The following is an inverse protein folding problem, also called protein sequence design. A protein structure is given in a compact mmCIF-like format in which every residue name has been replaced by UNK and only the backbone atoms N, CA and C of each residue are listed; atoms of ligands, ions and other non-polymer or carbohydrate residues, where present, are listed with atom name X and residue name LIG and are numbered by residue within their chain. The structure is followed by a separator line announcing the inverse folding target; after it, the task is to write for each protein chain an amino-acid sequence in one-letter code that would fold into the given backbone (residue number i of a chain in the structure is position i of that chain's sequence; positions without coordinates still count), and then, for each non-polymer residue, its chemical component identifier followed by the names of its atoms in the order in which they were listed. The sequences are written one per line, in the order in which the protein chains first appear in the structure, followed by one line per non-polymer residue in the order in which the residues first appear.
data_IF_137013638594
#
_entry.id   IF_137013638594
#
_cell.length_a   1.000
_cell.length_b   1.000
_cell.length_c   1.000
_cell.angle_alpha   90.00
_cell.angle_beta   90.00
_cell.angle_gamma   90.00
#
_symmetry.space_group_name_H-M   'P 1'
#
loop_
_entity.id
_entity.type
_entity.pdbx_description
1 polymer ?
#
# COMPACT_ATOMS: atom_id res chain seq x y z
N UNK A 1 1.00 -35.83 -33.17
CA UNK A 1 1.18 -36.17 -31.61
C UNK A 1 1.22 -34.77 -30.31
N UNK A 2 0.37 -34.14 -29.56
CA UNK A 2 0.85 -33.07 -29.31
C UNK A 2 1.33 -33.52 -27.73
N UNK A 3 2.65 -33.37 -27.46
CA UNK A 3 3.62 -33.65 -26.47
C UNK A 3 2.50 -32.77 -25.41
N UNK A 4 2.38 -33.50 -23.96
CA UNK A 4 1.97 -33.10 -22.94
C UNK A 4 3.02 -32.92 -22.02
N UNK A 5 3.59 -31.17 -22.08
CA UNK A 5 3.74 -31.07 -20.81
C UNK A 5 3.37 -31.15 -19.47
N UNK A 6 4.89 -31.90 -19.22
CA UNK A 6 4.61 -32.06 -17.23
C UNK A 6 4.82 -31.12 -16.68
N UNK A 7 3.77 -30.17 -16.17
CA UNK A 7 4.42 -28.53 -15.32
C UNK A 7 4.90 -28.68 -14.46
N UNK A 8 5.02 -29.68 -13.45
CA UNK A 8 5.58 -29.71 -12.70
C UNK A 8 7.33 -30.00 -12.69
N UNK A 9 7.46 -30.52 -13.59
CA UNK A 9 8.98 -31.22 -14.65
C UNK A 9 9.48 -29.51 -14.86
N UNK A 10 8.71 -28.78 -15.88
CA UNK A 10 8.86 -27.75 -16.35
C UNK A 10 9.30 -26.44 -15.45
N UNK A 11 8.56 -26.44 -14.22
CA UNK A 11 9.02 -25.37 -13.37
C UNK A 11 10.01 -26.03 -12.59
N UNK A 12 10.20 -27.27 -12.35
CA UNK A 12 11.36 -27.43 -11.33
C UNK A 12 12.53 -27.30 -12.16
N UNK A 13 12.81 -27.14 -13.61
CA UNK A 13 13.91 -26.91 -14.77
C UNK A 13 14.26 -25.59 -14.54
N UNK A 14 13.50 -24.56 -14.02
CA UNK A 14 13.22 -23.39 -13.79
C UNK A 14 15.01 -22.76 -13.58
N UNK A 15 15.58 -22.02 -13.96
CA UNK A 15 17.06 -21.47 -13.29
C UNK A 15 16.20 -20.47 -12.56
N UNK A 16 17.05 -20.31 -11.04
CA UNK A 16 17.17 -18.92 -10.21
C UNK A 16 17.40 -17.67 -11.33
N UNK A 17 16.72 -16.65 -11.22
CA UNK A 17 17.11 -15.62 -11.78
C UNK A 17 16.60 -14.15 -11.38
N UNK A 18 17.56 -13.19 -10.91
CA UNK A 18 17.50 -12.07 -9.91
C UNK A 18 16.04 -11.30 -10.40
N UNK A 19 16.38 -11.12 -11.73
CA UNK A 19 14.84 -10.47 -12.41
C UNK A 19 14.23 -11.27 -13.68
N UNK A 20 12.54 -10.96 -13.41
CA UNK A 20 12.06 -11.46 -14.86
C UNK A 20 11.12 -9.55 -15.43
N UNK A 21 10.72 -9.68 -16.75
CA UNK A 21 9.57 -8.76 -16.89
C UNK A 21 8.51 -9.41 -16.50
N UNK A 22 7.94 -10.25 -16.38
CA UNK A 22 6.98 -10.65 -15.99
C UNK A 22 6.95 -11.97 -14.89
N UNK A 23 5.51 -12.30 -13.85
CA UNK A 23 5.20 -13.49 -12.90
C UNK A 23 3.98 -14.44 -13.98
N UNK A 24 4.33 -15.83 -13.62
CA UNK A 24 3.27 -16.21 -14.08
C UNK A 24 2.38 -16.74 -12.63
N UNK A 25 1.43 -17.19 -12.93
CA UNK A 25 0.47 -17.49 -11.83
C UNK A 25 -1.23 -18.05 -12.71
N UNK A 26 -2.39 -18.84 -11.68
CA UNK A 26 -3.57 -18.53 -11.75
C UNK A 26 -4.35 -17.69 -11.18
N UNK A 27 -5.86 -17.40 -12.09
CA UNK A 27 -6.68 -17.19 -11.72
C UNK A 27 -7.96 -17.91 -12.01
N UNK A 28 -8.14 -18.39 -10.55
CA UNK A 28 -9.76 -19.77 -10.43
C UNK A 28 -9.38 -20.76 -12.05
N UNK A 29 -8.52 -21.59 -12.20
CA UNK A 29 -7.68 -22.60 -12.92
C UNK A 29 -7.57 -21.78 -14.25
N UNK A 30 -7.08 -20.54 -14.45
CA UNK A 30 -6.64 -19.90 -15.89
C UNK A 30 -5.28 -19.26 -15.40
N UNK A 31 -4.37 -19.78 -17.02
CA UNK A 31 -3.15 -19.31 -16.64
C UNK A 31 -2.96 -17.97 -16.75
N UNK A 32 -2.32 -17.02 -15.88
CA UNK A 32 -2.17 -15.42 -16.01
C UNK A 32 -0.73 -15.25 -15.85
N UNK A 33 -0.56 -13.71 -16.99
CA UNK A 33 1.17 -13.13 -16.93
C UNK A 33 1.25 -11.94 -16.61
N UNK A 34 1.41 -11.30 -15.08
CA UNK A 34 1.28 -10.41 -14.49
C UNK A 34 2.81 -9.96 -14.96
N UNK A 35 2.87 -8.50 -15.15
CA UNK A 35 3.82 -7.18 -15.28
C UNK A 35 4.74 -7.36 -13.86
N UNK A 36 5.51 -7.34 -14.05
CA UNK A 36 6.75 -7.12 -12.71
C UNK A 36 6.28 -5.47 -11.95
N UNK A 37 5.97 -4.82 -12.82
CA UNK A 37 5.52 -3.31 -12.85
C UNK A 37 4.72 -3.19 -11.97
N UNK A 38 3.31 -4.36 -12.56
CA UNK A 38 1.78 -4.66 -11.74
C UNK A 38 1.86 -4.94 -10.75
N UNK A 39 2.68 -6.14 -10.29
CA UNK A 39 3.26 -6.33 -9.07
C UNK A 39 3.33 -5.25 -7.63
N UNK A 40 4.44 -4.56 -7.94
CA UNK A 40 4.73 -3.52 -6.67
C UNK A 40 3.56 -2.72 -6.88
N UNK A 41 3.03 -2.35 -8.14
CA UNK A 41 1.78 -0.94 -8.06
C UNK A 41 0.60 -1.71 -7.18
N UNK A 42 0.54 -2.98 -6.73
CA UNK A 42 -0.63 -3.37 -6.19
C UNK A 42 -0.32 -3.23 -4.56
N UNK A 43 0.88 -3.11 -4.17
CA UNK A 43 1.30 -3.18 -3.21
C UNK A 43 1.81 -1.29 -2.55
N UNK A 44 2.66 -0.93 -3.15
CA UNK A 44 3.19 -0.07 -2.89
C UNK A 44 2.83 1.25 -4.10
N UNK A 45 1.96 1.38 -4.98
CA UNK A 45 1.74 2.70 -5.62
C UNK A 45 1.35 3.77 -5.21
N UNK A 46 1.93 4.50 -5.93
CA UNK A 46 1.21 5.98 -5.86
C UNK A 46 -0.10 5.92 -6.38
N UNK A 47 -1.46 6.42 -5.34
CA UNK A 47 -2.12 6.08 -5.75
C UNK A 47 -3.29 7.17 -6.13
N UNK A 48 -2.62 8.85 -6.01
CA UNK A 48 -2.64 9.73 -6.55
C UNK A 48 -2.88 10.85 -5.58
N UNK A 49 -3.15 12.30 -5.74
CA UNK A 49 -3.80 13.39 -4.60
C UNK A 49 -4.96 13.60 -4.03
N UNK A 50 -4.70 13.37 -2.87
CA UNK A 50 -5.59 14.11 -1.67
C UNK A 50 -5.77 15.26 -1.13
N UNK A 51 -6.86 16.17 -2.13
CA UNK A 51 -6.68 17.48 -1.85
C UNK A 51 -7.94 17.64 -0.40
N UNK A 52 -7.89 19.31 -0.13
CA UNK A 52 -8.48 19.64 1.30
C UNK A 52 -10.33 19.02 0.59
N UNK A 53 -10.69 18.43 -0.02
CA UNK A 53 -12.33 17.78 -0.11
C UNK A 53 -11.87 16.98 0.61
N UNK A 54 -10.64 15.96 0.63
CA UNK A 54 -10.60 14.42 0.87
C UNK A 54 -10.77 13.71 2.46
N UNK A 55 -11.51 13.22 2.66
CA UNK A 55 -11.03 13.06 4.53
C UNK A 55 -10.14 11.61 4.12
N UNK A 56 -8.81 12.22 5.16
CA UNK A 56 -8.24 11.29 5.59
C UNK A 56 -8.83 9.61 6.48
N UNK A 57 -9.67 10.11 7.10
CA UNK A 57 -10.12 9.14 7.92
C UNK A 57 -11.09 7.78 6.87
N UNK A 58 -11.59 8.11 5.74
CA UNK A 58 -12.41 7.58 4.49
C UNK A 58 -11.60 6.51 3.69
N UNK A 59 -9.75 6.95 3.58
CA UNK A 59 -8.96 6.52 2.39
C UNK A 59 -9.33 4.53 2.91
N UNK A 60 -9.63 3.78 1.86
CA UNK A 60 -9.73 2.49 2.09
C UNK A 60 -8.88 1.65 1.16
N UNK A 61 -7.86 2.63 0.43
CA UNK A 61 -7.09 1.68 -0.44
C UNK A 61 -5.98 1.81 0.15
N UNK A 62 -4.73 0.96 0.10
CA UNK A 62 -3.45 0.46 1.11
C UNK A 62 -2.87 0.92 0.05
N UNK A 63 -1.96 2.12 0.08
CA UNK A 63 -0.80 2.81 -1.13
C UNK A 63 -0.16 3.92 -0.25
N UNK A 64 0.43 4.49 -1.15
CA UNK A 64 1.23 6.06 -1.24
C UNK A 64 -0.14 7.00 -1.99
N UNK A 65 -0.05 7.88 -1.38
CA UNK A 65 -0.50 9.41 -1.63
C UNK A 65 0.12 10.78 -1.63
N UNK A 66 -0.27 11.51 -1.99
CA UNK A 66 0.36 12.73 -1.54
C UNK A 66 -1.00 13.59 -1.08
N UNK A 67 -0.68 13.87 0.46
CA UNK A 67 -1.88 14.77 1.06
C UNK A 67 -1.84 15.86 0.69
N UNK A 68 -2.34 17.13 0.57
CA UNK A 68 -2.06 18.25 0.20
C UNK A 68 -3.65 18.97 1.06
N UNK A 69 -3.34 19.14 3.00
CA UNK A 69 -4.09 19.92 3.84
C UNK A 69 -5.24 19.09 3.62
N UNK A 70 -5.56 18.00 3.06
CA UNK A 70 -6.71 17.07 3.28
C UNK A 70 -7.08 17.26 4.43
N UNK A 71 -8.53 16.88 4.78
CA UNK A 71 -9.62 16.35 5.64
C UNK A 71 -8.99 15.97 6.83
N UNK A 72 -8.93 15.90 7.99
CA UNK A 72 -8.25 15.29 9.31
C UNK A 72 -6.95 14.53 9.06
N UNK A 73 -6.12 15.42 8.14
CA UNK A 73 -4.81 16.00 8.46
C UNK A 73 -4.18 16.45 9.33
N UNK A 74 -2.87 16.62 10.20
CA UNK A 74 -2.16 17.16 10.55
C UNK A 74 -2.26 18.78 9.81
N UNK A 75 -2.73 19.78 11.19
CA UNK A 75 -2.68 20.67 10.59
C UNK A 75 -2.01 21.43 10.03
N UNK A 76 -2.38 22.17 8.90
CA UNK A 76 -1.81 23.02 7.91
C UNK A 76 0.05 21.86 7.06
N UNK A 77 -0.58 20.48 6.78
CA UNK A 77 0.70 19.60 6.37
C UNK A 77 0.16 19.32 5.41
N UNK A 78 0.78 19.65 3.97
CA UNK A 78 1.69 18.14 2.50
C UNK A 78 2.70 17.72 3.15
N UNK A 79 2.22 16.42 2.51
CA UNK A 79 3.38 15.54 2.35
C UNK A 79 2.67 14.09 1.38
N UNK A 80 3.89 12.99 1.51
CA UNK A 80 3.73 11.74 1.62
C UNK A 80 3.13 11.27 2.77
N UNK A 81 1.53 10.71 2.09
CA UNK A 81 0.97 9.72 3.23
C UNK A 81 1.21 8.50 2.45
N UNK A 82 1.58 7.49 3.93
CA UNK A 82 1.65 6.20 3.62
C UNK A 82 0.19 5.61 4.38
N UNK A 83 -0.77 4.77 3.82
CA UNK A 83 -2.13 4.38 4.28
C UNK A 83 -1.88 2.86 4.29
N UNK A 84 -1.94 2.15 5.34
CA UNK A 84 -2.30 0.62 5.23
C UNK A 84 -3.41 0.53 6.45
N UNK A 85 -4.07 -0.52 6.06
CA UNK A 85 -5.06 -1.05 6.76
C UNK A 85 -5.68 -2.53 6.24
N UNK A 86 -5.56 -3.75 7.10
CA UNK A 86 -5.43 -4.89 7.10
C UNK A 86 -6.53 -5.23 8.38
N UNK A 87 -7.34 -6.13 8.46
CA UNK A 87 -8.34 -6.96 9.03
C UNK A 87 -8.74 -6.04 10.40
N UNK A 88 -7.89 -6.07 11.45
CA UNK A 88 -8.17 -5.30 12.19
C UNK A 88 -7.53 -4.16 13.01
N UNK A 89 -6.47 -3.84 12.09
CA UNK A 89 -6.24 -2.72 11.85
C UNK A 89 -5.55 -1.71 11.08
N UNK A 90 -5.53 -0.25 10.95
CA UNK A 90 -5.14 0.47 9.98
C UNK A 90 -4.14 1.66 10.66
N UNK A 91 -3.15 1.78 9.83
CA UNK A 91 -2.36 3.12 10.35
C UNK A 91 -2.00 3.83 9.03
N UNK A 92 -1.93 4.89 9.21
CA UNK A 92 -1.35 5.91 8.98
C UNK A 92 0.01 6.56 8.82
N UNK A 93 1.09 6.73 8.31
CA UNK A 93 2.69 7.87 8.17
C UNK A 93 2.33 8.86 7.15
N UNK A 94 2.05 10.21 7.49
CA UNK A 94 2.44 11.28 6.91
C UNK A 94 4.13 11.96 7.15
N UNK A 95 5.04 12.28 6.02
CA UNK A 95 6.08 13.08 6.04
C UNK A 95 5.84 14.24 5.30
N UNK A 96 5.98 15.39 6.18
CA UNK A 96 5.52 16.73 5.55
C UNK A 96 6.84 16.95 4.63
N UNK A 97 6.33 17.18 3.13
CA UNK A 97 7.07 17.76 2.02
C UNK A 97 8.16 18.51 2.23
N UNK A 98 8.00 19.25 2.75
CA UNK A 98 8.88 20.90 3.58
C UNK A 98 10.05 20.71 4.00
N UNK A 99 9.56 20.22 5.43
CA UNK A 99 10.80 19.99 6.49
C UNK A 99 11.06 18.77 7.00
N UNK A 100 10.29 17.82 6.48
CA UNK A 100 10.93 16.11 6.84
C UNK A 100 9.97 15.83 7.62
N UNK A 101 9.28 16.58 8.67
CA UNK A 101 8.40 16.37 9.48
C UNK A 101 7.44 14.92 9.62
N UNK A 102 7.70 13.90 10.59
CA UNK A 102 6.80 12.70 10.59
C UNK A 102 5.86 12.98 11.58
N UNK A 103 4.70 12.08 10.93
CA UNK A 103 3.74 12.46 11.69
C UNK A 103 2.67 10.83 11.37
N UNK A 104 2.30 10.37 12.78
CA UNK A 104 1.79 8.75 12.22
C UNK A 104 0.16 8.87 13.78
N UNK A 105 -0.47 7.96 12.88
CA UNK A 105 -2.18 7.56 13.92
C UNK A 105 -2.00 5.94 13.33
N UNK A 106 -3.40 5.69 13.94
CA UNK A 106 -3.65 4.52 13.94
C UNK A 106 -4.89 4.43 14.50
N UNK A 107 -5.87 3.63 13.96
CA UNK A 107 -6.88 2.56 14.53
C UNK A 107 -7.09 1.62 14.70
N UNK A 108 -7.94 0.70 15.57
CA UNK A 108 -7.72 -0.79 15.59
C UNK A 108 -9.62 -1.16 15.53
N UNK A 109 -9.64 -1.96 15.21
CA UNK A 109 -11.37 -2.69 14.72
C UNK A 109 -11.20 -3.68 16.62
N UNK A 110 -12.35 -3.26 16.86
CA UNK A 110 -12.88 -3.74 18.48
C UNK A 110 -14.33 -3.91 18.45
N UNK A 111 -14.45 -4.84 19.02
CA UNK A 111 -15.97 -5.41 19.33
C UNK A 111 -16.99 -5.49 18.01
N UNK A 112 -16.48 -5.48 17.32
CA UNK A 112 -17.31 -5.62 15.76
C UNK A 112 -17.47 -4.46 15.06
N UNK A 113 -16.19 -3.17 15.50
CA UNK A 113 -16.61 -1.66 15.18
C UNK A 113 -15.36 -1.00 14.86
N UNK A 114 -14.97 -0.50 14.24
CA UNK A 114 -13.51 0.44 14.05
C UNK A 114 -14.21 1.50 15.23
N UNK A 115 -12.79 1.38 15.67
CA UNK A 115 -12.22 2.65 16.73
C UNK A 115 -12.12 4.16 15.90
N UNK A 116 -12.32 5.46 16.43
CA UNK A 116 -11.96 7.04 16.23
C UNK A 116 -10.40 6.39 16.09
N UNK A 117 -10.11 7.17 15.17
CA UNK A 117 -8.29 7.33 15.01
C UNK A 117 -7.95 7.77 15.79
N UNK A 118 -6.85 7.84 16.35
CA UNK A 118 -6.45 8.79 17.08
C UNK A 118 -5.59 9.70 16.58
N UNK A 119 -5.58 10.89 17.54
CA UNK A 119 -4.98 12.03 17.18
C UNK A 119 -3.49 12.07 16.45
N UNK A 120 -3.24 12.60 15.93
CA UNK A 120 -1.64 12.67 15.00
C UNK A 120 -0.44 12.58 16.22
N UNK A 121 0.22 12.28 16.07
CA UNK A 121 1.54 12.19 16.48
C UNK A 121 2.65 12.65 15.75
N UNK A 122 3.18 14.30 16.15
CA UNK A 122 4.42 14.35 15.56
C UNK A 122 5.59 13.74 16.21
N UNK A 123 6.29 13.10 15.56
CA UNK A 123 7.49 12.57 15.57
C UNK A 123 8.40 13.34 15.76
N UNK A 124 9.22 13.75 16.71
CA UNK A 124 10.68 14.59 16.79
C UNK A 124 11.69 13.45 17.24
N UNK A 125 12.47 13.90 16.43
CA UNK A 125 13.96 12.86 16.78
C UNK A 125 14.70 14.36 17.28
N UNK A 126 14.83 14.18 18.64
CA UNK A 126 16.09 15.13 19.42
C UNK A 126 17.19 14.85 19.31
N UNK A 127 18.24 15.48 18.50
CA UNK A 127 19.50 14.61 18.71
C UNK A 127 20.08 15.30 20.41
#
# INVERSE_FOLDING_TARGET
MMEKVNISQALNNLSVKDDADFFYGETSSKPVKIKKSNLFTSVFAYKGLLSSDKDLNTISENGIYYSAFAMNSPENISGLLLHYAEKDMASQILINSRNGELYTRSRVYNTGNWDKWTSWKKISFTN
#
